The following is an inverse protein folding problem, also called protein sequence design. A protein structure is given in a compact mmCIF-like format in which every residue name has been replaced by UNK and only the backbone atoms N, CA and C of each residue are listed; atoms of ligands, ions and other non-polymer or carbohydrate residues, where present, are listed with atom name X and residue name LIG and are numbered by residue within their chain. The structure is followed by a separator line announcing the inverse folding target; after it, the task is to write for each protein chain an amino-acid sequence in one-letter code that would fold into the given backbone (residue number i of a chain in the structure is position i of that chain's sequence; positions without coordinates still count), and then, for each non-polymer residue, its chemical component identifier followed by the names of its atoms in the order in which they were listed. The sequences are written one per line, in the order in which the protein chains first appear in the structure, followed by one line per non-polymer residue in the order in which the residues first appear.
data_IF_251940435159
#
_entry.id   IF_251940435159
#
_cell.length_a   1.000
_cell.length_b   1.000
_cell.length_c   1.000
_cell.angle_alpha   90.00
_cell.angle_beta   90.00
_cell.angle_gamma   90.00
#
_symmetry.space_group_name_H-M   'P 1'
#
loop_
_entity.id
_entity.type
_entity.pdbx_description
1 polymer ?
#
# COMPACT_ATOMS: atom_id res chain seq x y z
N UNK A 1 -2.22 -6.20 4.47
CA UNK A 1 -1.59 -4.92 5.63
C UNK A 1 -0.28 -5.37 4.49
N UNK A 2 0.65 -4.43 3.71
CA UNK A 2 1.62 -4.21 3.26
C UNK A 2 2.29 -2.98 3.46
N UNK A 3 2.00 -2.18 4.64
CA UNK A 3 2.32 -0.54 4.33
C UNK A 3 3.71 0.10 4.52
N UNK A 4 5.11 -0.40 3.69
CA UNK A 4 6.07 -0.23 3.72
C UNK A 4 6.13 1.75 3.58
N UNK A 5 5.12 2.14 2.78
CA UNK A 5 5.80 3.43 2.97
C UNK A 5 4.66 3.81 4.45
N UNK A 6 4.22 3.65 4.63
CA UNK A 6 2.76 4.46 5.43
C UNK A 6 3.50 3.75 6.74
N UNK A 7 3.88 3.20 7.31
CA UNK A 7 3.94 2.65 8.80
C UNK A 7 5.24 2.64 8.98
N UNK A 8 6.53 3.00 8.32
CA UNK A 8 7.40 3.33 8.85
C UNK A 8 7.61 4.99 8.84
N UNK A 9 6.56 5.35 8.03
CA UNK A 9 6.62 6.56 8.04
C UNK A 9 5.70 7.59 9.69
N UNK A 10 4.81 7.17 9.69
CA UNK A 10 3.84 6.84 11.05
C UNK A 10 5.03 6.40 12.43
N UNK A 11 6.12 5.85 12.39
CA UNK A 11 6.37 5.67 13.78
C UNK A 11 7.92 6.36 13.67
N UNK A 12 8.21 7.21 12.56
CA UNK A 12 9.27 7.74 12.55
C UNK A 12 9.00 9.24 12.06
N UNK A 13 7.65 10.00 12.35
CA UNK A 13 7.13 11.18 12.44
C UNK A 13 7.54 11.92 11.38
N UNK A 14 7.43 10.97 10.27
CA UNK A 14 7.77 11.92 8.65
C UNK A 14 6.36 11.27 7.59
N UNK A 15 6.45 11.99 6.89
CA UNK A 15 5.19 11.71 5.68
C UNK A 15 5.76 10.88 5.09
N UNK A 16 4.66 9.60 4.35
CA UNK A 16 5.21 9.13 3.18
C UNK A 16 3.74 8.86 2.09
N UNK A 17 4.09 8.66 1.09
CA UNK A 17 2.68 8.92 -0.05
C UNK A 17 2.55 7.60 -0.72
N UNK A 18 1.82 6.66 -0.60
CA UNK A 18 1.55 5.45 -1.59
C UNK A 18 0.99 5.95 -2.74
N UNK A 19 1.22 6.25 -3.80
CA UNK A 19 0.46 6.49 -5.02
C UNK A 19 -0.36 5.86 -5.36
N UNK A 20 -1.50 6.17 -6.77
CA UNK A 20 -1.92 5.00 -7.58
C UNK A 20 -1.23 4.14 -8.02
N UNK A 21 -1.42 2.82 -8.33
CA UNK A 21 -0.79 1.59 -9.21
C UNK A 21 -0.31 2.43 -10.44
N UNK A 22 1.03 2.17 -11.19
CA UNK A 22 1.71 2.94 -12.24
C UNK A 22 1.63 3.96 -12.36
N UNK A 23 1.61 5.04 -11.50
CA UNK A 23 1.92 6.76 -11.39
C UNK A 23 3.38 6.48 -11.52
N UNK A 24 3.62 5.72 -10.16
CA UNK A 24 5.50 5.51 -10.55
C UNK A 24 5.67 4.28 -11.00
N UNK A 25 6.82 4.02 -11.87
CA UNK A 25 7.04 2.72 -12.71
C UNK A 25 8.34 2.33 -11.54
N UNK A 26 7.70 1.23 -11.22
CA UNK A 26 8.75 0.29 -10.50
C UNK A 26 9.79 -0.73 -11.70
N UNK A 27 11.03 -0.42 -11.05
CA UNK A 27 11.81 -1.18 -11.93
C UNK A 27 13.51 -0.67 -12.03
N UNK A 28 14.39 -1.35 -12.62
CA UNK A 28 14.31 -2.74 -13.11
C UNK A 28 13.87 -3.86 -12.47
N UNK A 29 13.42 -4.82 -12.66
CA UNK A 29 12.70 -5.92 -12.41
C UNK A 29 12.31 -6.72 -12.73
N UNK A 30 12.70 -8.56 -12.64
CA UNK A 30 12.46 -9.06 -13.26
C UNK A 30 10.87 -9.67 -13.91
N UNK A 31 9.62 -9.34 -13.16
CA UNK A 31 8.66 -9.60 -12.95
C UNK A 31 8.15 -7.84 -13.21
N UNK A 32 7.00 -7.58 -14.31
CA UNK A 32 6.73 -6.37 -14.93
C UNK A 32 4.97 -6.79 -15.16
N UNK A 33 4.67 -7.49 -14.66
CA UNK A 33 3.33 -7.78 -14.90
C UNK A 33 2.41 -8.38 -13.89
N UNK A 34 2.82 -9.38 -13.15
CA UNK A 34 1.97 -9.84 -12.14
C UNK A 34 2.01 -9.07 -10.16
N UNK A 35 3.06 -8.97 -10.01
CA UNK A 35 3.34 -8.31 -8.77
C UNK A 35 3.13 -7.22 -8.57
N UNK A 36 1.62 -6.82 -8.53
CA UNK A 36 0.84 -5.66 -8.72
C UNK A 36 0.24 -4.38 -7.28
N UNK A 37 0.81 -5.57 -6.04
CA UNK A 37 0.00 -5.08 -4.79
C UNK A 37 1.57 -4.03 -4.30
N UNK A 38 2.53 -3.70 -4.47
CA UNK A 38 3.54 -2.99 -4.37
C UNK A 38 3.56 -1.73 -5.31
N UNK A 39 3.63 -0.61 -5.06
CA UNK A 39 4.07 0.51 -5.27
C UNK A 39 4.98 1.36 -5.13
N UNK A 40 5.94 1.72 -5.72
CA UNK A 40 7.08 2.97 -5.37
C UNK A 40 6.45 4.61 -4.99
N UNK A 41 7.10 5.38 -3.87
CA UNK A 41 6.39 6.16 -3.90
C UNK A 41 7.60 7.21 -3.05
N UNK A 42 7.27 8.48 -2.84
CA UNK A 42 7.91 9.20 -1.67
C UNK A 42 8.04 9.37 -0.44
N UNK A 43 8.76 9.43 0.50
CA UNK A 43 8.74 9.78 1.82
C UNK A 43 9.62 11.47 1.85
N UNK A 44 8.82 11.70 3.21
CA UNK A 44 9.67 13.50 3.01
C UNK A 44 9.46 13.63 4.29
N UNK A 45 9.76 14.53 5.03
CA UNK A 45 9.62 15.64 6.21
C UNK A 45 8.33 16.70 5.86
N UNK A 46 8.11 17.20 4.32
CA UNK A 46 6.70 17.81 4.49
C UNK A 46 6.46 17.31 3.37
N UNK A 47 4.63 18.08 3.10
CA UNK A 47 4.25 17.88 2.09
C UNK A 47 4.78 18.14 0.52
N UNK A 48 5.10 19.45 1.13
CA UNK A 48 5.87 20.05 -0.42
C UNK A 48 7.08 19.09 -0.48
N UNK A 49 8.09 18.61 0.02
CA UNK A 49 8.87 17.49 -0.61
C UNK A 49 8.80 16.54 -1.43
N UNK A 50 7.83 15.92 -0.68
CA UNK A 50 6.63 14.64 -1.13
C UNK A 50 5.84 14.97 -2.43
N UNK A 51 5.63 15.97 -2.39
CA UNK A 51 5.06 16.52 -4.24
C UNK A 51 6.29 16.78 -5.09
N UNK A 52 7.37 17.43 -4.98
CA UNK A 52 8.47 17.60 -5.51
C UNK A 52 9.41 16.43 -5.93
N UNK A 53 9.16 15.28 -4.92
CA UNK A 53 10.14 14.00 -5.46
C UNK A 53 9.00 13.43 -6.34
N UNK A 54 7.90 13.38 -6.01
CA UNK A 54 6.76 12.57 -6.59
C UNK A 54 6.83 13.30 -7.84
N UNK A 55 6.71 14.13 -8.62
CA UNK A 55 6.93 15.00 -9.79
C UNK A 55 7.88 14.82 -10.48
N UNK A 56 9.36 14.03 -10.16
CA UNK A 56 10.33 13.63 -10.71
C UNK A 56 10.16 11.98 -10.54
N UNK A 57 9.71 11.04 -10.04
CA UNK A 57 9.23 9.77 -10.03
C UNK A 57 8.13 9.17 -10.72
N UNK A 58 7.24 10.73 -11.19
CA UNK A 58 5.86 9.65 -11.76
C UNK A 58 5.69 10.19 -13.31
N UNK A 59 5.19 9.02 -13.97
CA UNK A 59 4.92 9.38 -15.54
C UNK A 59 5.10 7.80 -16.21
N UNK A 60 4.84 7.48 -17.20
CA UNK A 60 4.68 6.41 -17.84
C UNK A 60 6.62 6.46 -18.34
N UNK A 61 6.42 5.16 -18.31
CA UNK A 61 8.02 4.36 -18.70
C UNK A 61 7.55 3.04 -19.71
N UNK A 62 8.17 3.20 -20.77
CA UNK A 62 8.13 1.67 -21.72
C UNK A 62 8.70 0.74 -20.87
N UNK A 63 9.38 0.39 -20.23
CA UNK A 63 9.89 -0.54 -19.37
C UNK A 63 8.71 -1.31 -18.17
N UNK A 64 7.83 -0.17 -18.06
CA UNK A 64 7.06 -0.79 -16.54
C UNK A 64 5.38 -0.72 -17.79
N UNK A 65 5.05 -1.31 -18.14
CA UNK A 65 4.26 -1.64 -19.29
C UNK A 65 2.53 -1.93 -18.60
N UNK A 66 2.52 -1.62 -17.18
CA UNK A 66 1.28 -0.90 -16.37
C UNK A 66 1.55 0.47 -15.93
N UNK A 67 2.41 1.34 -16.18
CA UNK A 67 2.63 2.55 -15.76
C UNK A 67 1.73 3.48 -16.70
N UNK A 68 1.39 4.98 -16.17
CA UNK A 68 0.45 5.48 -16.92
C UNK A 68 1.02 7.04 -16.62
N UNK A 69 0.84 7.85 -18.06
CA UNK A 69 1.10 9.37 -17.12
C UNK A 69 0.76 10.14 -16.39
N UNK A 70 1.78 10.81 -15.75
CA UNK A 70 0.89 11.78 -14.20
C UNK A 70 0.27 13.35 -15.29
N UNK A 71 -0.67 13.66 -14.60
CA UNK A 71 -1.45 14.69 -14.75
C UNK A 71 -0.69 15.97 -14.38
N UNK A 72 -0.29 17.28 -15.37
CA UNK A 72 0.52 17.83 -14.54
C UNK A 72 1.31 17.74 -12.94
N UNK A 73 1.78 19.17 -12.67
CA UNK A 73 2.80 18.91 -11.18
C UNK A 73 1.91 18.85 -9.87
N UNK A 74 2.13 17.90 -9.34
CA UNK A 74 2.10 17.69 -7.81
C UNK A 74 2.00 18.88 -7.21
N UNK A 75 3.42 19.54 -7.22
CA UNK A 75 3.85 20.80 -6.21
C UNK A 75 2.98 21.64 -6.61
N UNK A 76 2.85 22.05 -7.83
CA UNK A 76 2.04 22.95 -8.45
C UNK A 76 0.27 23.39 -7.79
N UNK A 77 -0.11 21.82 -7.80
CA UNK A 77 -1.32 21.37 -7.45
C UNK A 77 -1.03 21.78 -6.47
N UNK A 78 -0.10 21.99 -5.27
CA UNK A 78 -0.39 22.39 -3.72
C UNK A 78 -0.65 23.96 -3.79
N UNK A 79 -1.00 24.80 -4.48
CA UNK A 79 -0.92 25.77 -4.96
C UNK A 79 -2.46 25.77 -5.00
N UNK A 80 -3.31 24.90 -5.45
CA UNK A 80 -4.66 24.90 -5.51
C UNK A 80 -5.94 24.73 -4.14
N UNK A 81 -6.08 25.36 -3.12
CA UNK A 81 -6.64 24.70 -2.16
C UNK A 81 -8.20 24.24 -2.06
N UNK A 82 -8.10 23.20 -1.65
CA UNK A 82 -9.51 22.22 -1.45
C UNK A 82 -10.12 23.03 -0.77
N UNK A 83 -11.46 23.16 -0.93
CA UNK A 83 -12.21 24.11 -0.11
C UNK A 83 -13.79 22.88 0.15
N UNK A 84 -13.35 22.49 1.20
CA UNK A 84 -14.43 21.75 1.81
C UNK A 84 -14.67 20.20 1.43
N UNK A 85 -15.72 18.91 1.80
CA UNK A 85 -15.66 17.79 1.39
C UNK A 85 -16.30 16.50 2.63
N UNK A 86 -16.15 15.76 2.03
CA UNK A 86 -16.53 14.52 3.58
C UNK A 86 -15.06 13.20 3.50
N UNK A 87 -14.83 13.18 5.11
CA UNK A 87 -14.07 12.81 5.25
C UNK A 87 -14.16 10.86 6.17
N UNK A 88 -14.56 10.51 5.50
CA UNK A 88 -14.79 8.84 5.75
C UNK A 88 -13.70 8.31 7.12
N UNK A 89 -14.15 8.28 8.13
CA UNK A 89 -13.56 7.72 9.37
C UNK A 89 -13.82 6.09 9.98
N UNK A 90 -12.94 5.24 9.21
CA UNK A 90 -13.10 4.03 9.61
C UNK A 90 -12.88 3.32 11.15
N UNK A 91 -12.06 4.18 12.05
CA UNK A 91 -11.50 4.21 13.72
C UNK A 91 -10.58 3.15 13.29
N UNK A 92 -10.52 2.06 14.10
CA UNK A 92 -10.38 0.67 14.38
C UNK A 92 -10.87 -0.39 13.75
N UNK A 93 -11.97 -0.18 12.69
CA UNK A 93 -12.62 -0.94 11.92
C UNK A 93 -14.08 -1.60 13.00
N UNK A 94 -14.37 -1.30 14.17
CA UNK A 94 -15.36 -1.82 15.02
C UNK A 94 -14.65 -2.49 15.97
N UNK A 95 -13.01 -2.83 15.82
CA UNK A 95 -12.41 -3.74 16.79
C UNK A 95 -11.47 -5.00 16.25
N UNK A 96 -11.98 -4.95 14.93
CA UNK A 96 -11.10 -5.62 14.07
C UNK A 96 -9.23 -5.24 13.67
N UNK A 97 -9.43 -4.20 14.29
CA UNK A 97 -7.85 -3.66 14.33
C UNK A 97 -7.56 -3.28 15.57
N UNK A 98 -5.88 -4.36 16.07
CA UNK A 98 -5.91 -3.76 17.41
C UNK A 98 -5.23 -2.25 17.28
N UNK A 99 -5.67 -1.84 18.02
CA UNK A 99 -4.92 -0.30 18.44
C UNK A 99 -4.52 0.29 19.54
N UNK A 100 -3.25 0.99 19.97
CA UNK A 100 -2.59 1.25 21.20
C UNK A 100 -3.74 2.51 21.87
N UNK A 101 -3.87 2.36 23.44
CA UNK A 101 -4.37 3.34 23.81
C UNK A 101 -3.83 4.55 23.73
N UNK A 102 -4.88 5.70 23.15
CA UNK A 102 -4.49 7.15 22.52
C UNK A 102 -4.28 7.22 21.30
N UNK A 103 -4.57 6.61 20.37
CA UNK A 103 -4.38 6.34 19.37
C UNK A 103 -5.55 6.98 18.37
N UNK A 104 -6.22 6.29 18.72
CA UNK A 104 -8.00 6.87 17.89
C UNK A 104 -8.17 8.03 18.29
N UNK A 105 -8.10 9.02 19.69
CA UNK A 105 -8.35 9.76 20.31
C UNK A 105 -7.65 10.71 19.32
N UNK A 106 -6.10 10.57 19.83
CA UNK A 106 -4.96 11.61 18.39
C UNK A 106 -5.89 11.50 17.00
N UNK A 107 -5.96 10.33 16.54
CA UNK A 107 -6.73 10.75 15.11
C UNK A 107 -7.80 12.01 15.04
N UNK A 108 -8.62 11.33 15.75
CA UNK A 108 -9.87 11.82 16.02
C UNK A 108 -9.70 13.39 16.37
N UNK A 109 -9.03 13.61 17.12
CA UNK A 109 -8.26 15.20 17.39
C UNK A 109 -7.92 15.66 15.97
N UNK A 110 -7.14 15.46 14.99
CA UNK A 110 -6.45 15.29 14.13
C UNK A 110 -7.34 15.66 12.97
N UNK A 111 -8.70 14.75 12.92
CA UNK A 111 -9.78 14.88 12.15
C UNK A 111 -10.57 16.02 12.24
N UNK A 112 -11.01 16.28 13.40
CA UNK A 112 -11.64 17.52 13.82
C UNK A 112 -11.18 19.01 13.32
N UNK A 113 -9.87 19.33 13.30
CA UNK A 113 -9.51 19.90 12.56
C UNK A 113 -9.46 20.81 11.06
N UNK A 114 -9.96 19.47 10.08
CA UNK A 114 -10.31 19.60 9.10
C UNK A 114 -11.93 20.49 8.91
N UNK A 115 -12.45 20.22 10.05
CA UNK A 115 -13.56 20.93 10.12
C UNK A 115 -13.63 22.38 9.86
N UNK A 116 -12.40 23.27 10.02
CA UNK A 116 -11.72 24.68 10.56
C UNK A 116 -11.69 24.95 9.09
N UNK A 117 -11.65 23.51 7.78
CA UNK A 117 -12.02 24.36 6.48
C UNK A 117 -12.82 23.83 5.06
N UNK A 118 -13.67 23.55 6.66
CA UNK A 118 -15.07 22.77 5.82
C UNK A 118 -15.08 22.04 5.36
N UNK A 119 -14.79 20.43 6.06
CA UNK A 119 -14.70 19.51 5.43
C UNK A 119 -15.52 18.74 6.98
N UNK A 120 -16.42 17.71 6.66
CA UNK A 120 -17.30 16.92 7.73
C UNK A 120 -16.73 15.22 7.47
N UNK A 121 -16.23 15.24 8.89
CA UNK A 121 -15.85 13.85 8.76
C UNK A 121 -16.91 12.72 9.50
N UNK A 122 -17.15 11.92 8.92
CA UNK A 122 -18.20 10.89 9.01
C UNK A 122 -17.54 9.36 9.45
N UNK A 123 -18.00 8.72 10.72
CA UNK A 123 -17.92 7.70 11.29
C UNK A 123 -18.56 6.65 9.95
N UNK A 124 -17.65 5.47 9.29
CA UNK A 124 -18.06 4.73 8.39
C UNK A 124 -17.17 3.31 8.46
N UNK A 125 -17.49 2.07 8.45
CA UNK A 125 -17.19 0.94 8.44
C UNK A 125 -17.79 0.08 7.17
N UNK A 126 -16.70 0.08 6.21
CA UNK A 126 -17.46 -0.61 5.20
C UNK A 126 -17.72 -2.30 5.56
N UNK A 127 -19.18 -2.61 4.82
CA UNK A 127 -19.71 -3.96 5.42
C UNK A 127 -18.53 -5.12 4.39
N UNK A 128 -17.77 -5.53 4.94
CA UNK A 128 -16.71 -6.37 4.44
C UNK A 128 -16.60 -7.74 5.09
N UNK A 129 -16.44 -8.89 4.48
CA UNK A 129 -15.74 -10.01 5.27
C UNK A 129 -14.17 -9.82 5.19
N UNK A 130 -13.82 -8.72 6.74
CA UNK A 130 -12.42 -8.75 6.68
C UNK A 130 -11.18 -9.67 6.46
N UNK A 131 -12.02 -11.02 6.93
CA UNK A 131 -11.01 -12.12 7.24
C UNK A 131 -10.72 -13.00 5.82
N UNK A 132 -12.37 -13.07 4.90
CA UNK A 132 -12.01 -13.39 3.34
C UNK A 132 -10.71 -12.51 2.75
N UNK A 133 -11.19 -11.49 3.23
CA UNK A 133 -10.81 -10.01 2.12
C UNK A 133 -8.91 -10.08 2.76
N UNK A 134 -8.26 -10.62 4.59
CA UNK A 134 -7.21 -11.14 4.54
C UNK A 134 -6.29 -12.45 4.04
N UNK A 135 -7.52 -13.32 3.94
CA UNK A 135 -6.92 -14.65 3.26
C UNK A 135 -6.84 -14.53 2.03
N UNK A 136 -7.57 -13.44 0.83
CA UNK A 136 -6.70 -13.24 -0.26
C UNK A 136 -6.26 -12.21 -0.38
N UNK A 137 -5.72 -11.79 0.34
CA UNK A 137 -4.49 -10.95 0.13
C UNK A 137 -2.96 -11.79 0.72
N UNK A 138 -3.35 -12.43 1.83
CA UNK A 138 -2.34 -13.67 1.75
C UNK A 138 -1.78 -14.48 0.65
N UNK A 139 -3.08 -15.57 -0.12
CA UNK A 139 -2.89 -15.83 -1.11
C UNK A 139 -2.23 -15.02 -2.16
N UNK A 140 -2.83 -13.77 -2.37
CA UNK A 140 -1.88 -13.24 -3.70
C UNK A 140 -0.54 -12.70 -3.32
N UNK A 141 -0.36 -12.34 -2.32
CA UNK A 141 1.16 -12.18 -1.61
C UNK A 141 1.89 -13.60 -1.92
N UNK A 142 1.50 -14.79 -1.03
CA UNK A 142 2.24 -15.88 -1.85
C UNK A 142 2.68 -16.52 -3.58
N UNK A 143 1.54 -15.72 -3.96
CA UNK A 143 1.79 -16.15 -5.60
C UNK A 143 2.57 -15.29 -6.16
N UNK A 144 3.39 -14.21 -5.42
CA UNK A 144 3.80 -13.37 -6.04
C UNK A 144 4.80 -13.39 -5.52
N UNK A 145 4.98 -12.21 -4.21
CA UNK A 145 6.14 -12.46 -3.03
C UNK A 145 6.73 -14.32 -3.00
N UNK A 146 6.07 -14.58 -2.67
CA UNK A 146 6.28 -16.16 -2.44
C UNK A 146 7.14 -16.81 -3.83
N UNK A 147 6.74 -16.85 -4.42
CA UNK A 147 7.45 -17.19 -5.80
C UNK A 147 8.77 -16.22 -5.91
N UNK A 148 8.76 -15.10 -5.56
CA UNK A 148 10.12 -14.06 -6.08
C UNK A 148 11.12 -14.87 -5.53
N UNK A 149 10.58 -15.18 -4.57
CA UNK A 149 11.97 -15.66 -2.87
C UNK A 149 12.14 -16.90 -3.52
N UNK A 150 11.22 -18.04 -4.05
CA UNK A 150 11.72 -19.21 -4.69
C UNK A 150 12.84 -19.42 -5.07
N UNK A 151 13.71 -18.26 -5.70
CA UNK A 151 14.97 -18.36 -6.42
C UNK A 151 16.42 -18.42 -5.23
N UNK A 152 15.95 -17.68 -4.10
CA UNK A 152 16.59 -18.00 -2.97
C UNK A 152 16.55 -18.71 -2.15
N UNK A 153 15.16 -19.52 -2.30
CA UNK A 153 14.91 -20.67 -1.39
C UNK A 153 15.09 -22.14 -1.87
N UNK A 154 15.08 -22.08 -3.50
CA UNK A 154 16.28 -23.57 -3.66
C UNK A 154 17.42 -23.17 -4.30
N UNK A 155 18.51 -21.94 -3.43
CA UNK A 155 19.75 -22.20 -3.26
C UNK A 155 19.93 -22.53 -1.40
N UNK A 156 20.43 -23.56 -1.44
CA UNK A 156 20.81 -24.74 -0.05
C UNK A 156 21.38 -23.57 0.62
N UNK A 157 22.62 -22.30 0.22
CA UNK A 157 23.29 -21.49 0.87
C UNK A 157 22.40 -20.62 1.23
N UNK A 158 21.51 -19.74 -0.04
CA UNK A 158 20.47 -18.87 0.31
C UNK A 158 19.81 -19.02 1.14
N UNK A 159 18.92 -20.28 1.19
CA UNK A 159 17.32 -20.95 1.81
C UNK A 159 18.12 -20.29 3.42
N UNK A 160 19.26 -21.08 4.22
CA UNK A 160 19.57 -20.80 5.34
C UNK A 160 19.75 -19.74 6.00
N UNK A 161 19.68 -18.43 5.15
CA UNK A 161 19.56 -17.32 5.34
C UNK A 161 18.22 -16.73 5.17
N UNK A 162 17.55 -17.24 4.77
CA UNK A 162 15.71 -16.56 4.62
C UNK A 162 15.09 -16.48 5.99
N UNK A 163 14.45 -15.49 6.30
CA UNK A 163 13.50 -15.72 7.90
C UNK A 163 12.31 -16.87 8.13
N UNK A 164 12.31 -17.96 8.75
CA UNK A 164 11.27 -18.17 9.26
C UNK A 164 9.66 -17.72 8.24
N UNK A 165 9.78 -16.75 8.07
CA UNK A 165 8.59 -16.02 7.58
C UNK A 165 8.67 -16.35 6.05
N UNK A 166 9.79 -15.73 5.29
CA UNK A 166 9.99 -15.97 3.79
C UNK A 166 10.02 -17.39 3.70
N UNK A 167 10.59 -17.96 4.20
CA UNK A 167 10.66 -19.29 3.89
C UNK A 167 8.92 -20.09 3.70
N UNK A 168 7.83 -19.63 5.35
CA UNK A 168 6.58 -19.74 4.94
C UNK A 168 5.48 -18.78 3.80
N UNK A 169 5.84 -17.64 3.21
CA UNK A 169 5.88 -17.70 1.74
C UNK A 169 6.23 -18.27 0.82
N UNK A 170 7.15 -18.88 0.83
CA UNK A 170 7.26 -19.65 -0.57
C UNK A 170 6.83 -21.19 -0.17
N UNK A 171 7.32 -22.03 0.98
CA UNK A 171 6.25 -23.06 0.70
C UNK A 171 5.01 -23.21 0.73
N UNK A 172 3.62 -22.13 0.89
CA UNK A 172 2.46 -22.15 1.23
C UNK A 172 2.65 -21.46 -0.89
N UNK A 173 3.78 -20.46 -1.25
CA UNK A 173 3.42 -20.45 -2.61
C UNK A 173 3.30 -21.81 -3.48
N UNK A 174 4.38 -23.01 -3.40
CA UNK A 174 4.38 -23.84 -3.91
C UNK A 174 3.23 -24.90 -3.87
N UNK A 175 2.52 -24.77 -2.90
CA UNK A 175 0.73 -25.73 -2.42
C UNK A 175 -0.30 -24.98 -3.75
N UNK A 176 -0.13 -23.44 -4.16
CA UNK A 176 -1.05 -22.79 -4.79
C UNK A 176 -1.49 -23.46 -6.22
N UNK A 177 -2.40 -23.60 -6.10
CA UNK A 177 -3.03 -23.95 -7.20
C UNK A 177 -3.45 -22.65 -8.37
N UNK A 178 -3.92 -22.03 -9.46
CA UNK A 178 -4.87 -20.87 -10.44
C UNK A 178 -5.75 -21.08 -9.89
N UNK A 179 -7.06 -21.86 -9.72
CA UNK A 179 -8.09 -21.93 -9.19
C UNK A 179 -8.61 -20.95 -7.88
N UNK A 180 -7.04 -21.30 -7.09
CA UNK A 180 -7.39 -20.26 -5.32
C UNK A 180 -6.45 -18.56 -5.71
N UNK A 181 -5.55 -18.94 -6.76
CA UNK A 181 -5.15 -17.66 -6.81
C UNK A 181 -6.39 -16.50 -7.55
N UNK A 182 -6.65 -17.26 -8.71
CA UNK A 182 -8.32 -16.85 -9.43
C UNK A 182 -9.04 -16.22 -8.59
N UNK A 183 -9.33 -17.19 -7.15
CA UNK A 183 -10.70 -17.25 -6.79
C UNK A 183 -10.23 -15.95 -5.82
N UNK A 184 -9.06 -15.44 -5.04
CA UNK A 184 -8.50 -14.94 -4.42
C UNK A 184 -8.56 -13.20 -5.05
N UNK A 185 -8.38 -13.50 -6.60
CA UNK A 185 -8.03 -11.87 -7.18
C UNK A 185 -10.06 -11.52 -7.29
N UNK A 186 -10.72 -12.68 -7.66
CA UNK A 186 -11.99 -11.90 -7.59
C UNK A 186 -12.43 -11.85 -6.32
N UNK A 187 -12.05 -12.05 -5.04
CA UNK A 187 -12.71 -11.76 -3.77
C UNK A 187 -11.99 -9.97 -3.66
N UNK A 188 -10.67 -10.39 -4.05
CA UNK A 188 -10.14 -8.55 -3.52
C UNK A 188 -10.73 -7.46 -4.61
N UNK A 189 -11.64 -7.88 -5.89
CA UNK A 189 -12.17 -6.99 -6.95
C UNK A 189 -13.38 -6.22 -6.22
#
# INVERSE_FOLDING_TARGET
FGGSLRNPAAYNNVYGFRPSQGLVPAGPELDVFHAQMGVEGPMGRSVRDMALLLDEQAGYDPRAPLSHHKHGSFLEGLQTPMVGGRIAWFGDLSGHLPVEPGILCLCEAALDRFAEVSFQTEALVPDFDFEALWQAFVTLRQASSGCALKAHYDDPLKRSLLKPEAVWEVEHALQLTAPQVHAATVRRS
#
